data_IF_688017497403
#
_entry.id   IF_688017497403
#
_cell.length_a   1.000
_cell.length_b   1.000
_cell.length_c   1.000
_cell.angle_alpha   90.00
_cell.angle_beta   90.00
_cell.angle_gamma   90.00
#
_symmetry.space_group_name_H-M   'P 1'
#
loop_
_entity.id
_entity.type
_entity.pdbx_description
1 polymer ?
#
# COMPACT_ATOMS: atom_id res chain seq x y z
N UNK A 1 -37.79 -53.43 -2.37
CA UNK A 1 -36.42 -53.04 -1.83
C UNK A 1 -36.10 -52.00 -3.31
N UNK A 2 -36.96 -51.87 -4.37
CA UNK A 2 -36.21 -51.09 -5.68
C UNK A 2 -36.70 -49.69 -5.71
N UNK A 3 -37.22 -49.00 -4.55
CA UNK A 3 -37.31 -47.38 -4.54
C UNK A 3 -36.48 -46.66 -3.45
N UNK A 4 -35.18 -47.62 -2.96
CA UNK A 4 -33.98 -46.72 -2.61
C UNK A 4 -32.90 -46.71 -2.62
N UNK A 5 -33.00 -46.70 -4.05
CA UNK A 5 -31.64 -47.02 -5.08
C UNK A 5 -31.46 -46.06 -6.20
N UNK A 6 -32.33 -45.38 -6.14
CA UNK A 6 -32.71 -43.85 -7.25
C UNK A 6 -32.68 -42.14 -6.28
N UNK A 7 -32.73 -42.13 -5.12
CA UNK A 7 -32.77 -40.97 -4.21
C UNK A 7 -31.08 -40.73 -3.97
N UNK A 8 -30.34 -41.53 -3.72
CA UNK A 8 -28.86 -41.87 -3.90
C UNK A 8 -27.98 -41.17 -4.77
N UNK A 9 -28.08 -41.35 -6.29
CA UNK A 9 -27.32 -40.78 -7.23
C UNK A 9 -27.72 -39.40 -8.14
N UNK A 10 -28.52 -38.82 -7.00
CA UNK A 10 -29.01 -37.59 -7.37
C UNK A 10 -28.37 -36.20 -6.66
N UNK A 11 -27.56 -36.66 -5.29
CA UNK A 11 -27.17 -36.08 -4.37
C UNK A 11 -25.10 -35.94 -4.80
N UNK A 12 -24.72 -36.86 -6.08
CA UNK A 12 -23.57 -36.65 -6.23
C UNK A 12 -22.96 -35.57 -7.48
N UNK A 13 -24.31 -35.24 -7.88
CA UNK A 13 -23.59 -34.46 -9.10
C UNK A 13 -24.05 -32.80 -8.90
N UNK A 14 -23.93 -32.18 -7.43
CA UNK A 14 -23.72 -30.70 -6.78
C UNK A 14 -22.07 -30.58 -7.36
N UNK A 15 -22.07 -30.28 -8.40
CA UNK A 15 -20.50 -29.87 -8.93
C UNK A 15 -20.13 -29.14 -8.22
N UNK A 16 -18.60 -29.86 -7.84
CA UNK A 16 -17.25 -28.73 -7.69
C UNK A 16 -17.65 -27.94 -9.05
N UNK A 17 -18.29 -26.92 -8.58
CA UNK A 17 -18.17 -25.42 -9.17
C UNK A 17 -16.38 -25.49 -9.30
N UNK A 18 -15.58 -25.82 -9.97
CA UNK A 18 -14.00 -25.22 -9.96
C UNK A 18 -14.14 -23.47 -10.18
N UNK A 19 -14.11 -23.01 -9.43
CA UNK A 19 -14.28 -21.52 -8.92
C UNK A 19 -12.88 -21.37 -9.84
N UNK A 20 -12.87 -20.91 -11.45
CA UNK A 20 -11.91 -20.51 -11.91
C UNK A 20 -10.56 -19.47 -11.13
N UNK A 21 -9.96 -20.08 -10.50
CA UNK A 21 -9.08 -18.45 -9.70
C UNK A 21 -8.46 -17.57 -10.50
N UNK A 22 -9.10 -16.17 -10.25
CA UNK A 22 -9.35 -15.36 -10.73
C UNK A 22 -7.63 -14.88 -10.34
N UNK A 23 -7.11 -14.74 -11.96
CA UNK A 23 -5.76 -14.51 -12.55
C UNK A 23 -5.55 -12.98 -12.75
N UNK A 24 -4.51 -12.45 -12.23
CA UNK A 24 -3.92 -11.03 -12.63
C UNK A 24 -3.77 -10.85 -13.73
N UNK A 25 -4.28 -9.68 -14.11
CA UNK A 25 -4.48 -9.55 -15.86
C UNK A 25 -3.69 -7.86 -15.75
N UNK A 26 -2.70 -7.86 -16.64
CA UNK A 26 -2.40 -6.73 -17.16
C UNK A 26 -4.09 -5.75 -17.76
N UNK A 27 -4.12 -4.37 -17.29
CA UNK A 27 -4.83 -3.70 -17.44
C UNK A 27 -4.52 -2.68 -18.64
N UNK A 28 -5.47 -1.68 -19.77
CA UNK A 28 -5.05 -0.43 -20.16
C UNK A 28 -3.88 0.46 -19.59
N UNK A 29 -4.00 0.59 -18.63
CA UNK A 29 -2.99 1.50 -17.50
C UNK A 29 -1.68 0.66 -16.93
N UNK A 30 -1.27 -0.40 -18.02
CA UNK A 30 -0.08 -1.39 -17.60
C UNK A 30 0.54 -1.76 -16.72
N UNK A 31 -1.21 -1.79 -15.39
CA UNK A 31 -0.56 -2.77 -13.71
C UNK A 31 -1.32 -4.32 -14.16
N UNK A 32 -1.10 -4.93 -13.07
CA UNK A 32 -1.78 -6.32 -13.25
C UNK A 32 -2.66 -5.81 -11.97
N UNK A 33 -4.23 -6.33 -12.68
CA UNK A 33 -5.72 -6.43 -11.57
C UNK A 33 -5.88 -7.69 -12.04
N UNK A 34 -6.43 -7.82 -10.56
CA UNK A 34 -8.04 -8.67 -10.26
C UNK A 34 -8.79 -8.21 -9.76
N UNK A 35 -9.38 -8.65 -8.96
CA UNK A 35 -11.05 -8.05 -7.81
C UNK A 35 -10.05 -8.17 -6.82
N UNK A 36 -10.69 -6.26 -6.61
CA UNK A 36 -9.71 -6.14 -4.87
C UNK A 36 -8.27 -6.51 -4.51
N UNK A 37 -7.44 -6.62 -5.92
CA UNK A 37 -6.26 -6.69 -5.72
C UNK A 37 -5.61 -6.02 -6.91
N UNK A 38 -4.45 -4.99 -6.83
CA UNK A 38 -3.75 -4.18 -8.05
C UNK A 38 -2.23 -4.69 -7.42
N UNK A 39 -1.08 -5.00 -8.53
CA UNK A 39 -0.06 -4.96 -8.56
C UNK A 39 0.56 -4.15 -9.37
N UNK A 40 1.20 -3.32 -9.26
CA UNK A 40 1.65 -1.97 -9.98
C UNK A 40 3.29 -2.58 -9.67
N UNK A 41 3.65 -2.02 -11.05
CA UNK A 41 5.34 -1.93 -11.28
C UNK A 41 5.83 -0.65 -11.63
N UNK A 42 6.44 0.01 -10.59
CA UNK A 42 7.11 1.20 -11.27
C UNK A 42 5.81 2.44 -11.95
N UNK A 43 4.53 2.23 -12.19
CA UNK A 43 3.37 2.72 -12.37
C UNK A 43 3.47 4.53 -12.13
N UNK A 44 4.31 4.52 -10.80
CA UNK A 44 4.24 5.70 -9.99
C UNK A 44 5.25 6.05 -10.07
N UNK A 45 5.54 7.65 -10.40
CA UNK A 45 6.69 8.36 -10.47
C UNK A 45 6.61 9.30 -9.56
N UNK A 46 7.42 9.83 -8.45
CA UNK A 46 6.95 10.34 -7.73
C UNK A 46 8.19 11.90 -8.38
N UNK A 47 7.60 12.93 -9.22
CA UNK A 47 8.53 14.38 -9.19
C UNK A 47 8.13 15.23 -8.21
N UNK A 48 8.09 15.50 -6.94
CA UNK A 48 8.69 15.49 -5.92
C UNK A 48 9.86 16.69 -5.91
N UNK A 49 9.71 17.72 -5.02
CA UNK A 49 10.53 18.90 -4.48
C UNK A 49 12.18 17.76 -3.62
N UNK A 50 11.59 16.68 -2.99
CA UNK A 50 12.38 15.70 -2.24
C UNK A 50 13.27 14.48 -3.00
N UNK A 51 13.89 15.23 -3.10
CA UNK A 51 14.97 13.27 -4.22
C UNK A 51 14.65 12.53 -3.85
N UNK A 52 14.12 11.83 -2.68
CA UNK A 52 14.55 10.66 -1.78
C UNK A 52 13.16 10.07 -1.98
N UNK A 53 11.99 10.45 -2.45
CA UNK A 53 10.54 9.45 -2.97
C UNK A 53 10.18 9.20 -4.70
N UNK A 54 11.48 9.09 -5.36
CA UNK A 54 11.15 9.37 -6.80
C UNK A 54 10.38 8.40 -7.35
N UNK A 55 10.59 7.15 -6.46
CA UNK A 55 9.63 5.70 -7.17
C UNK A 55 8.92 4.74 -6.38
N UNK A 56 8.12 4.48 -6.02
CA UNK A 56 7.33 3.66 -5.32
C UNK A 56 7.71 1.56 -5.31
N UNK A 57 8.23 1.86 -6.96
CA UNK A 57 8.90 0.61 -7.43
C UNK A 57 8.09 -0.06 -6.99
N UNK A 58 7.69 -1.61 -7.12
CA UNK A 58 6.87 -2.37 -7.09
C UNK A 58 5.74 -2.42 -5.87
N UNK A 59 4.29 -2.05 -5.98
CA UNK A 59 3.69 -2.11 -4.98
C UNK A 59 2.56 -2.89 -4.59
N UNK A 60 1.35 -2.85 -3.90
CA UNK A 60 0.84 -4.21 -3.78
C UNK A 60 -0.66 -3.02 -3.39
N UNK A 61 -1.74 -3.02 -3.98
CA UNK A 61 -2.95 -2.51 -3.17
C UNK A 61 -4.22 -3.55 -3.66
N UNK A 62 -4.22 -4.09 -2.14
CA UNK A 62 -5.59 -4.75 -1.80
C UNK A 62 -6.41 -4.70 -1.07
N UNK A 63 -8.05 -4.58 -1.77
CA UNK A 63 -9.36 -4.04 -1.27
C UNK A 63 -9.21 -2.55 -0.90
N UNK A 64 -8.25 -1.44 -1.47
CA UNK A 64 -8.20 -0.07 -2.01
C UNK A 64 -7.45 0.44 -1.01
N UNK A 65 -6.51 -0.51 -0.16
CA UNK A 65 -5.30 0.03 0.34
C UNK A 65 -4.16 -0.26 -0.16
N UNK A 66 -3.16 0.46 -0.11
CA UNK A 66 -1.92 0.09 -0.38
C UNK A 66 -0.74 -0.30 0.93
N UNK A 67 -0.99 -1.98 0.66
CA UNK A 67 -0.55 -2.70 2.02
C UNK A 67 1.38 -2.99 1.73
N UNK A 68 1.70 -2.56 0.33
CA UNK A 68 2.77 -2.71 0.28
C UNK A 68 3.69 -1.53 -1.32
N UNK A 69 5.05 -1.40 -0.92
CA UNK A 69 5.61 -0.49 -1.92
C UNK A 69 7.23 -0.75 -1.55
N UNK A 70 7.65 -0.03 -2.22
CA UNK A 70 9.45 -0.15 -2.06
C UNK A 70 9.87 -1.41 -2.87
N UNK A 71 9.36 -2.31 -3.69
CA UNK A 71 9.47 -3.37 -4.57
C UNK A 71 10.85 -3.05 -5.30
N UNK A 72 11.66 -3.32 -5.33
CA UNK A 72 12.68 -2.95 -5.89
C UNK A 72 14.50 -3.67 -5.21
N UNK A 73 15.34 -3.60 -6.05
CA UNK A 73 16.93 -4.19 -5.47
C UNK A 73 17.55 -2.79 -4.72
N UNK A 74 17.96 -3.39 -3.82
CA UNK A 74 18.78 -2.61 -2.63
C UNK A 74 20.09 -2.53 -2.56
N UNK A 75 21.10 -1.69 -2.00
CA UNK A 75 22.44 -2.18 -2.03
C UNK A 75 22.96 -2.74 -0.91
N UNK A 76 22.23 -2.08 0.68
CA UNK A 76 22.48 -1.95 1.93
C UNK A 76 22.11 -3.84 2.02
N UNK A 77 23.05 -4.33 3.14
CA UNK A 77 22.38 -5.99 2.99
C UNK A 77 21.36 -6.15 4.27
N UNK A 78 20.99 -5.19 5.01
CA UNK A 78 19.95 -4.83 5.48
C UNK A 78 18.59 -4.03 5.15
N UNK A 79 17.47 -3.98 6.06
CA UNK A 79 16.59 -2.90 5.30
C UNK A 79 17.08 -1.58 5.59
N UNK A 80 17.41 -0.16 5.15
CA UNK A 80 18.05 0.81 5.65
C UNK A 80 16.87 2.07 4.72
N UNK A 81 16.53 3.32 5.22
CA UNK A 81 16.14 4.25 4.90
C UNK A 81 16.47 5.09 4.06
N UNK A 82 17.44 4.98 3.94
CA UNK A 82 18.63 6.13 3.16
C UNK A 82 19.58 5.40 2.30
N UNK A 83 18.98 3.86 2.15
CA UNK A 83 19.44 3.19 0.87
C UNK A 83 19.41 4.24 -0.02
N UNK A 84 20.77 3.48 -1.27
CA UNK A 84 20.15 4.38 -2.70
C UNK A 84 19.47 3.79 -3.81
N UNK A 85 18.59 4.67 -4.15
CA UNK A 85 17.74 4.21 -4.80
C UNK A 85 18.57 4.07 -6.62
N UNK A 86 18.06 3.27 -7.66
CA UNK A 86 18.90 3.24 -9.04
C UNK A 86 17.84 4.23 -9.41
N UNK A 87 18.23 4.79 -10.79
CA UNK A 87 17.83 5.67 -11.28
C UNK A 87 17.16 4.69 -12.90
N UNK A 88 15.71 5.01 -12.82
CA UNK A 88 15.10 4.10 -13.49
C UNK A 88 15.22 4.49 -14.59
N UNK A 89 16.14 3.73 -15.55
CA UNK A 89 16.70 4.34 -16.66
C UNK A 89 15.48 3.57 -18.20
N UNK A 90 14.91 2.51 -18.11
CA UNK A 90 13.74 1.92 -18.93
C UNK A 90 13.05 1.39 -18.16
N UNK A 91 11.21 1.66 -18.42
CA UNK A 91 10.24 0.92 -18.08
C UNK A 91 9.53 0.21 -19.44
N UNK A 92 9.88 -1.11 -19.77
CA UNK A 92 8.90 -1.58 -20.85
C UNK A 92 7.85 -2.69 -20.86
N UNK A 93 7.03 -2.48 -21.65
CA UNK A 93 5.87 -3.15 -21.44
C UNK A 93 5.81 -3.87 -22.29
N UNK A 94 5.85 -5.31 -22.50
CA UNK A 94 5.09 -6.12 -23.54
C UNK A 94 3.85 -6.64 -23.11
N UNK A 95 2.78 -6.35 -23.92
CA UNK A 95 1.62 -6.41 -23.70
C UNK A 95 0.91 -8.06 -24.44
N UNK A 96 1.59 -8.39 -25.29
CA UNK A 96 1.76 -9.61 -26.00
C UNK A 96 2.03 -10.52 -24.57
N UNK A 97 2.82 -10.48 -23.82
CA UNK A 97 3.43 -11.43 -22.61
C UNK A 97 2.55 -11.50 -21.82
N UNK A 98 2.38 -10.19 -21.55
CA UNK A 98 1.70 -9.64 -20.24
C UNK A 98 2.87 -9.72 -19.38
N UNK A 99 3.84 -8.96 -19.57
CA UNK A 99 4.62 -8.15 -18.82
C UNK A 99 5.16 -7.21 -18.18
N UNK A 100 5.93 -6.93 -17.52
CA UNK A 100 6.48 -5.68 -17.21
C UNK A 100 7.99 -5.64 -16.96
N UNK A 101 8.97 -5.19 -17.34
CA UNK A 101 10.33 -5.43 -17.20
C UNK A 101 11.09 -3.69 -16.69
N UNK A 102 11.59 -3.52 -15.96
CA UNK A 102 11.82 -2.13 -15.44
C UNK A 102 13.99 -2.29 -15.22
N UNK A 103 14.83 -1.18 -15.92
CA UNK A 103 15.97 -1.13 -15.53
C UNK A 103 16.45 -0.14 -14.58
N UNK A 104 16.88 -0.65 -13.75
CA UNK A 104 17.11 0.51 -12.05
C UNK A 104 19.05 0.32 -12.26
N UNK A 105 19.03 2.21 -12.72
CA UNK A 105 20.89 1.84 -12.90
C UNK A 105 21.37 2.54 -11.56
N UNK A 106 22.30 1.98 -10.85
CA UNK A 106 23.45 2.61 -10.18
C UNK A 106 24.58 2.84 -10.61
N UNK A 107 24.51 4.20 -11.44
CA UNK A 107 26.14 4.51 -12.03
C UNK A 107 27.05 4.69 -11.32
N UNK A 108 27.23 4.73 -9.96
CA UNK A 108 28.19 4.89 -9.49
C UNK A 108 29.28 3.28 -8.82
N UNK A 109 27.94 2.30 -8.91
CA UNK A 109 28.44 0.76 -8.39
C UNK A 109 28.95 0.39 -10.11
N UNK A 110 28.19 0.81 -10.98
CA UNK A 110 28.57 0.23 -12.84
C UNK A 110 27.53 -1.01 -12.52
N UNK A 111 26.46 -0.80 -12.04
CA UNK A 111 25.63 -2.01 -11.53
C UNK A 111 23.95 -1.23 -12.23
N UNK A 112 23.09 -2.51 -12.76
CA UNK A 112 22.21 -2.50 -13.67
C UNK A 112 21.41 -3.40 -13.49
N UNK A 113 20.74 -3.70 -12.61
CA UNK A 113 19.62 -4.93 -12.51
C UNK A 113 18.37 -4.64 -13.12
N UNK A 114 17.51 -5.47 -13.69
CA UNK A 114 16.48 -5.52 -14.23
C UNK A 114 15.61 -6.57 -13.25
N UNK A 115 14.14 -5.40 -13.21
CA UNK A 115 13.11 -6.72 -12.63
C UNK A 115 12.04 -6.52 -13.92
N UNK A 116 11.70 -8.13 -13.80
CA UNK A 116 10.50 -8.61 -14.66
C UNK A 116 9.48 -9.20 -13.88
N UNK A 117 8.42 -8.51 -13.94
CA UNK A 117 7.13 -9.19 -13.73
C UNK A 117 6.26 -9.57 -14.27
N UNK A 118 5.79 -10.82 -14.33
CA UNK A 118 4.26 -11.54 -15.16
C UNK A 118 3.24 -12.15 -14.67
N UNK A 119 2.61 -12.21 -15.14
CA UNK A 119 1.06 -12.83 -14.73
C UNK A 119 1.59 -14.34 -14.13
N UNK A 120 1.30 -15.28 -13.19
CA UNK A 120 1.43 -16.67 -13.22
C UNK A 120 0.45 -17.14 -11.99
N UNK A 121 -0.08 -18.18 -12.35
CA UNK A 121 -1.59 -18.79 -11.39
C UNK A 121 -2.31 -17.59 -10.59
N UNK A 122 -2.25 -17.77 -9.70
CA UNK A 122 -2.99 -16.62 -9.30
C UNK A 122 -2.33 -15.25 -8.57
N UNK A 123 -1.17 -15.31 -8.95
CA UNK A 123 -0.29 -14.20 -8.48
C UNK A 123 0.82 -13.46 -9.61
N UNK A 124 1.90 -13.23 -9.48
CA UNK A 124 2.86 -12.70 -9.95
C UNK A 124 3.99 -13.37 -10.04
N UNK A 125 4.88 -13.54 -10.99
CA UNK A 125 6.29 -14.31 -10.96
C UNK A 125 7.51 -12.75 -11.08
N UNK A 126 8.06 -12.33 -10.35
CA UNK A 126 9.02 -11.64 -9.51
C UNK A 126 10.26 -12.01 -10.46
N UNK A 127 11.11 -11.79 -11.29
CA UNK A 127 11.73 -12.22 -11.67
C UNK A 127 13.56 -10.42 -11.92
N UNK A 128 14.36 -10.94 -11.07
CA UNK A 128 15.90 -9.86 -10.94
C UNK A 128 16.44 -10.52 -11.84
N UNK A 129 16.87 -9.91 -13.26
CA UNK A 129 18.17 -10.22 -14.12
C UNK A 129 19.05 -9.41 -14.19
N UNK A 130 20.27 -9.61 -14.59
CA UNK A 130 21.90 -9.27 -14.29
C UNK A 130 22.30 -9.78 -15.77
N UNK A 131 23.08 -8.62 -16.72
CA UNK A 131 23.39 -8.90 -17.56
C UNK A 131 25.14 -9.15 -17.31
N UNK A 132 25.52 -8.43 -15.83
CA UNK A 132 26.86 -8.76 -15.10
C UNK A 132 26.45 -9.13 -13.92
N UNK A 133 27.39 -9.69 -13.25
CA UNK A 133 27.83 -10.52 -12.41
C UNK A 133 27.16 -9.09 -11.38
N UNK A 134 26.63 -9.28 -9.84
CA UNK A 134 26.96 -8.55 -8.94
C UNK A 134 28.32 -8.07 -8.52
N UNK A 135 28.59 -6.60 -8.52
CA UNK A 135 29.86 -6.55 -8.28
C UNK A 135 30.38 -6.77 -6.89
N UNK A 136 32.07 -6.65 -7.09
CA UNK A 136 32.22 -7.43 -5.82
C UNK A 136 31.88 -6.66 -4.16
N UNK A 137 31.76 -5.53 -4.34
CA UNK A 137 31.58 -4.56 -3.32
C UNK A 137 30.27 -4.90 -2.93
N UNK A 138 29.21 -5.23 -3.71
CA UNK A 138 28.13 -5.38 -3.53
C UNK A 138 27.47 -6.82 -3.04
N UNK A 139 28.56 -7.68 -3.49
CA UNK A 139 27.84 -9.14 -2.46
C UNK A 139 27.98 -9.12 -1.32
N UNK A 140 26.89 -10.09 -1.09
CA UNK A 140 26.65 -10.02 0.15
C UNK A 140 25.14 -8.97 0.85
N UNK A 141 25.25 -7.51 0.19
CA UNK A 141 24.39 -6.47 0.40
C UNK A 141 23.26 -6.68 -0.98
N UNK A 142 23.72 -6.20 -2.08
CA UNK A 142 22.42 -6.05 -3.27
C UNK A 142 21.14 -7.06 -3.28
N UNK A 143 20.12 -6.69 -3.10
CA UNK A 143 18.76 -7.74 -2.56
C UNK A 143 17.77 -7.03 -3.07
N UNK A 144 16.78 -8.18 -3.55
CA UNK A 144 15.51 -7.50 -3.96
C UNK A 144 14.39 -7.51 -2.74
N UNK A 145 13.86 -6.30 -2.02
CA UNK A 145 13.14 -6.11 -1.26
C UNK A 145 11.51 -5.54 -1.65
N UNK A 146 10.81 -6.24 -0.37
CA UNK A 146 9.13 -5.59 -0.74
C UNK A 146 9.56 -5.53 0.58
N UNK A 147 8.59 -4.22 0.79
CA UNK A 147 8.13 -3.27 1.85
C UNK A 147 6.55 -3.15 2.26
N UNK A 148 6.55 -3.90 3.65
CA UNK A 148 5.00 -3.55 3.87
C UNK A 148 4.83 -2.81 5.01
N UNK A 149 3.60 -2.22 5.38
CA UNK A 149 3.31 -0.88 5.92
C UNK A 149 2.80 -0.90 7.27
N UNK A 150 3.67 -1.28 8.17
CA UNK A 150 3.26 -1.86 10.00
C UNK A 150 1.93 -1.48 9.88
N UNK A 151 1.48 -0.50 9.78
CA UNK A 151 0.04 -0.09 10.53
C UNK A 151 -0.91 -0.99 10.13
N UNK A 152 -1.03 -1.77 8.65
CA UNK A 152 -1.66 -2.92 8.61
C UNK A 152 -1.63 -4.09 8.94
N UNK A 153 -0.35 -3.79 8.79
CA UNK A 153 0.37 -5.60 9.71
C UNK A 153 0.45 -5.90 11.53
N UNK A 154 0.78 -4.97 12.22
CA UNK A 154 0.63 -4.84 13.49
C UNK A 154 -0.06 -5.99 14.52
N UNK A 155 0.11 -6.69 15.11
CA UNK A 155 -0.40 -7.99 15.79
C UNK A 155 -1.15 -9.24 15.11
N UNK A 156 -0.28 -9.00 13.72
CA UNK A 156 -1.09 -9.88 12.43
C UNK A 156 -0.14 -11.31 12.53
N UNK A 157 -0.33 -12.77 12.12
CA UNK A 157 0.70 -13.52 12.26
C UNK A 157 1.55 -13.21 10.76
N UNK A 158 2.42 -14.18 10.82
CA UNK A 158 2.96 -14.37 9.62
C UNK A 158 3.63 -16.09 10.08
N UNK A 159 3.88 -16.21 8.67
CA UNK A 159 3.97 -18.19 8.22
C UNK A 159 5.43 -17.95 8.14
N UNK A 160 6.67 -18.48 7.87
CA UNK A 160 7.50 -19.12 7.44
C UNK A 160 7.82 -20.45 7.39
N UNK A 161 8.05 -21.38 6.28
CA UNK A 161 7.93 -22.46 5.94
C UNK A 161 6.76 -23.14 6.85
N UNK A 162 5.71 -22.57 6.97
CA UNK A 162 4.50 -23.47 7.64
C UNK A 162 4.39 -22.80 9.50
N UNK A 163 5.63 -22.23 10.06
CA UNK A 163 5.70 -22.13 11.23
C UNK A 163 5.18 -20.79 11.30
N UNK A 164 4.42 -20.56 12.52
CA UNK A 164 3.52 -19.43 12.72
C UNK A 164 4.76 -18.33 13.72
N UNK A 165 4.50 -16.91 13.45
CA UNK A 165 5.48 -16.13 14.15
C UNK A 165 4.31 -15.26 14.48
N UNK A 166 4.39 -13.91 15.09
CA UNK A 166 3.83 -12.68 15.20
C UNK A 166 4.50 -11.39 14.71
N UNK A 167 3.54 -10.35 14.19
CA UNK A 167 4.27 -9.08 13.55
C UNK A 167 4.05 -8.14 14.52
N UNK A 168 5.21 -7.83 15.17
CA UNK A 168 5.20 -7.56 16.81
C UNK A 168 4.52 -5.45 16.18
N UNK A 169 3.88 -5.25 17.15
CA UNK A 169 3.14 -3.84 17.48
C UNK A 169 4.79 -3.00 17.85
N UNK A 170 5.72 -2.87 18.46
CA UNK A 170 6.82 -2.67 18.82
C UNK A 170 7.87 -3.25 18.30
N UNK A 171 9.26 -3.09 17.77
CA UNK A 171 10.07 -3.28 17.25
C UNK A 171 10.99 -3.73 18.61
N UNK A 172 11.12 -5.24 18.61
CA UNK A 172 11.46 -6.30 19.25
C UNK A 172 12.51 -6.86 19.16
N UNK A 173 12.94 -7.49 17.83
CA UNK A 173 13.88 -8.10 17.39
C UNK A 173 15.74 -7.48 17.78
N UNK A 174 15.80 -8.82 17.81
CA UNK A 174 17.83 -8.22 18.15
C UNK A 174 18.35 -7.71 16.82
N UNK A 175 19.55 -6.78 17.24
CA UNK A 175 19.98 -5.45 16.65
C UNK A 175 21.58 -6.67 16.41
N UNK A 176 22.37 -6.53 16.15
CA UNK A 176 23.76 -6.80 15.96
C UNK A 176 24.85 -5.55 15.43
N UNK A 177 25.86 -5.62 16.69
CA UNK A 177 26.41 -4.34 16.53
C UNK A 177 27.63 -3.92 15.74
N UNK A 178 27.92 -3.42 14.73
CA UNK A 178 28.84 -3.23 13.27
C UNK A 178 29.69 -2.26 13.91
N UNK A 179 30.73 -2.12 14.55
CA UNK A 179 31.92 -0.98 14.56
C UNK A 179 31.94 -0.60 12.75
N UNK A 180 31.93 0.51 13.07
CA UNK A 180 32.32 1.28 11.53
C UNK A 180 33.66 1.49 11.23
N UNK A 181 34.44 0.92 10.39
CA UNK A 181 35.44 1.21 10.29
C UNK A 181 35.99 1.79 8.86
N UNK A 182 34.90 2.33 8.10
CA UNK A 182 34.52 2.37 7.01
C UNK A 182 33.90 3.89 6.83
N UNK A 183 34.55 5.10 6.64
CA UNK A 183 33.20 6.37 6.32
C UNK A 183 31.90 6.29 5.57
N UNK A 184 31.38 6.16 5.87
CA UNK A 184 30.06 5.59 5.36
C UNK A 184 29.38 7.26 4.92
N UNK A 185 29.49 7.25 3.58
CA UNK A 185 29.45 8.42 2.58
C UNK A 185 28.16 8.66 2.79
N UNK A 186 27.08 8.02 3.22
CA UNK A 186 25.58 8.53 2.97
C UNK A 186 25.15 9.00 4.79
N UNK A 187 24.34 9.87 4.60
CA UNK A 187 22.94 10.34 5.55
C UNK A 187 23.29 10.10 6.91
N UNK A 188 24.00 9.14 7.37
CA UNK A 188 24.42 8.94 8.81
C UNK A 188 25.74 10.33 9.29
N UNK A 189 25.87 10.89 8.16
CA UNK A 189 26.69 11.82 8.43
C UNK A 189 27.81 11.97 9.65
N UNK A 190 28.78 12.70 9.51
CA UNK A 190 29.55 13.23 11.27
C UNK A 190 29.23 13.03 12.16
N UNK A 191 27.60 13.56 12.43
CA UNK A 191 27.35 13.58 13.62
C UNK A 191 26.35 12.39 14.23
N UNK A 192 26.47 10.97 13.65
CA UNK A 192 26.52 9.83 14.19
C UNK A 192 27.60 9.43 14.96
N UNK A 193 28.72 9.98 14.66
CA UNK A 193 30.37 9.55 15.22
C UNK A 193 30.89 10.41 16.05
N UNK A 194 32.01 10.39 17.09
CA UNK A 194 32.28 10.68 17.41
C UNK A 194 33.53 11.78 17.08
N UNK A 195 34.05 12.59 17.11
CA UNK A 195 35.44 13.54 16.71
C UNK A 195 36.04 12.63 15.58
N UNK A 196 36.38 11.54 16.05
CA UNK A 196 37.27 10.40 15.49
C UNK A 196 37.07 10.08 14.11
N UNK A 197 35.81 9.91 13.67
CA UNK A 197 34.74 9.10 12.95
C UNK A 197 34.59 7.85 13.43
N UNK A 198 34.56 7.41 15.12
CA UNK A 198 34.54 6.28 15.33
C UNK A 198 32.95 5.92 15.69
N UNK A 199 31.98 5.38 15.22
CA UNK A 199 30.63 4.96 16.26
C UNK A 199 30.72 3.42 15.76
N UNK A 200 29.21 2.81 16.46
CA UNK A 200 28.75 1.43 16.25
C UNK A 200 27.72 2.09 15.03
N UNK A 201 27.62 0.60 14.42
CA UNK A 201 25.99 1.14 13.49
C UNK A 201 25.23 -0.31 13.83
N UNK A 202 24.07 -0.22 14.26
CA UNK A 202 23.05 -0.99 14.81
C UNK A 202 22.44 -1.62 13.52
N UNK A 203 22.63 -2.65 13.14
CA UNK A 203 21.93 -3.58 12.24
C UNK A 203 20.40 -4.32 13.02
N UNK A 204 19.85 -4.01 12.46
CA UNK A 204 18.80 -5.20 12.57
C UNK A 204 18.65 -6.52 11.50
N UNK A 205 18.80 -7.54 12.82
CA UNK A 205 18.42 -9.26 12.52
C UNK A 205 17.24 -9.81 11.66
N UNK A 206 17.42 -10.17 10.96
CA UNK A 206 16.28 -11.01 9.93
C UNK A 206 15.43 -11.97 11.50
N UNK A 207 14.13 -11.36 11.53
CA UNK A 207 13.06 -11.76 12.24
C UNK A 207 12.79 -13.33 12.20
N UNK A 208 12.85 -14.09 10.67
CA UNK A 208 13.09 -15.00 10.18
C UNK A 208 13.69 -15.28 9.05
N UNK A 209 13.66 -16.27 7.94
CA UNK A 209 14.05 -16.84 7.42
C UNK A 209 13.69 -18.25 6.69
N UNK A 210 13.58 -18.18 5.48
CA UNK A 210 12.74 -19.59 4.71
C UNK A 210 12.60 -19.48 3.60
N UNK A 211 11.87 -20.69 3.19
CA UNK A 211 11.85 -20.64 1.13
C UNK A 211 9.83 -19.77 1.29
N UNK A 212 9.16 -19.63 1.34
CA UNK A 212 7.88 -19.40 1.70
C UNK A 212 7.59 -18.68 2.98
N UNK A 213 7.08 -17.01 2.86
CA UNK A 213 6.56 -16.44 3.80
C UNK A 213 5.42 -15.92 3.19
N UNK A 214 4.14 -16.04 4.35
CA UNK A 214 2.78 -15.98 3.96
C UNK A 214 2.54 -14.69 5.32
N UNK A 215 2.05 -13.62 4.92
CA UNK A 215 1.77 -11.91 5.65
C UNK A 215 0.41 -12.25 6.10
N UNK A 216 0.16 -12.32 7.30
CA UNK A 216 -1.45 -12.25 7.47
C UNK A 216 -2.23 -13.28 7.26
N UNK A 217 -1.96 -14.47 7.42
CA UNK A 217 -2.82 -15.86 7.10
C UNK A 217 -4.30 -15.70 7.18
N UNK A 218 -4.38 -15.31 8.33
CA UNK A 218 -5.53 -15.08 9.08
C UNK A 218 -6.58 -13.56 8.43
N UNK A 219 -6.11 -12.75 7.41
CA UNK A 219 -6.63 -11.93 7.01
C UNK A 219 -6.81 -11.94 5.97
N UNK A 220 -8.16 -11.92 5.28
CA UNK A 220 -8.43 -12.38 4.01
C UNK A 220 -7.99 -10.82 2.66
N UNK A 221 -8.18 -9.50 3.69
CA UNK A 221 -7.47 -8.32 3.49
C UNK A 221 -6.04 -8.14 2.93
N UNK A 222 -5.63 -8.43 3.69
CA UNK A 222 -4.09 -8.48 4.20
C UNK A 222 -3.09 -9.56 3.91
N UNK A 223 -3.37 -10.76 3.19
CA UNK A 223 -2.92 -12.17 3.36
C UNK A 223 -2.07 -12.25 2.06
N UNK A 224 -0.60 -12.06 1.96
CA UNK A 224 0.33 -11.94 0.98
C UNK A 224 1.36 -13.18 1.34
N UNK A 225 1.00 -14.07 0.44
CA UNK A 225 2.47 -15.10 -0.05
C UNK A 225 3.32 -14.74 -1.03
N UNK A 226 4.43 -15.06 -0.49
CA UNK A 226 5.58 -14.92 -1.39
C UNK A 226 6.36 -16.23 -1.33
N UNK A 227 6.91 -16.87 -2.32
CA UNK A 227 7.84 -18.18 -2.77
C UNK A 227 9.31 -18.22 -3.14
N UNK A 228 10.24 -18.83 -2.88
CA UNK A 228 11.73 -18.22 -3.96
C UNK A 228 12.25 -20.04 -3.54
N UNK A 229 12.64 -19.99 -4.57
CA UNK A 229 13.91 -21.28 -4.26
C UNK A 229 15.57 -20.61 -3.31
N UNK A 230 15.51 -19.28 -3.53
CA UNK A 230 16.52 -18.38 -3.03
C UNK A 230 15.80 -18.03 -1.33
N UNK A 231 16.68 -17.89 -0.20
CA UNK A 231 15.96 -17.52 0.84
C UNK A 231 15.48 -16.13 1.05
N UNK A 232 14.36 -16.13 1.76
CA UNK A 232 13.55 -14.99 1.65
C UNK A 232 13.60 -14.29 3.50
N UNK A 233 14.36 -14.03 3.65
CA UNK A 233 14.24 -13.32 4.81
C UNK A 233 13.06 -12.05 5.20
N UNK A 234 12.17 -11.93 6.21
CA UNK A 234 11.31 -11.06 7.20
C UNK A 234 12.09 -10.08 8.30
N UNK A 235 12.38 -8.99 8.19
CA UNK A 235 12.97 -8.06 9.06
C UNK A 235 11.69 -6.73 9.48
N UNK A 236 11.86 -6.77 10.59
CA UNK A 236 11.48 -5.13 11.37
C UNK A 236 12.16 -3.82 10.77
N UNK A 237 12.28 -3.38 10.00
CA UNK A 237 12.84 -2.38 9.27
C UNK A 237 12.69 -0.72 10.23
N UNK A 238 11.73 -0.90 11.17
CA UNK A 238 11.22 0.00 11.99
C UNK A 238 12.27 0.41 13.29
N UNK A 239 13.58 -0.57 13.31
CA UNK A 239 14.27 -1.21 14.44
C UNK A 239 15.12 0.10 14.10
N UNK A 240 15.80 1.29 15.02
CA UNK A 240 16.05 2.57 15.11
C UNK A 240 16.20 3.74 13.92
N UNK A 241 14.58 3.45 13.49
CA UNK A 241 14.08 4.13 12.79
C UNK A 241 14.64 4.52 11.58
N UNK A 242 15.38 3.36 10.62
CA UNK A 242 15.88 3.47 9.24
C UNK A 242 14.53 3.27 8.64
N UNK A 243 14.32 1.86 8.04
CA UNK A 243 13.69 1.99 6.78
C UNK A 243 11.29 2.59 7.49
N UNK A 244 11.44 1.96 8.64
CA UNK A 244 10.22 1.83 8.80
C UNK A 244 9.18 0.88 8.68
N UNK A 245 9.39 -0.20 8.02
CA UNK A 245 8.90 -1.18 7.37
C UNK A 245 9.08 -2.55 8.15
N UNK A 246 7.51 -3.29 7.61
CA UNK A 246 8.16 -4.67 7.45
C UNK A 246 8.45 -4.57 6.28
N UNK A 247 9.98 -5.71 6.17
CA UNK A 247 10.98 -6.01 4.80
C UNK A 247 10.98 -7.52 4.61
N UNK A 248 10.01 -7.71 3.35
CA UNK A 248 10.75 -9.06 2.61
C UNK A 248 12.07 -8.79 1.60
N UNK A 249 13.02 -9.34 2.02
CA UNK A 249 14.22 -9.54 0.98
C UNK A 249 15.12 -10.77 0.44
N UNK A 250 15.28 -11.03 -0.28
CA UNK A 250 16.59 -12.29 -0.36
C UNK A 250 17.84 -11.56 -1.49
N UNK A 251 18.94 -11.44 -1.01
CA UNK A 251 20.01 -11.33 -1.43
C UNK A 251 20.47 -11.61 -3.05
N UNK A 252 21.28 -11.36 -3.58
CA UNK A 252 21.66 -11.81 -5.40
C UNK A 252 22.37 -12.19 -5.08
N UNK A 253 22.45 -13.46 -5.74
CA UNK A 253 23.86 -14.46 -5.55
C UNK A 253 25.24 -13.74 -6.54
N UNK A 254 26.08 -13.82 -5.83
CA UNK A 254 27.98 -13.22 -6.70
C UNK A 254 27.65 -14.43 -7.61
N UNK A 255 28.42 -14.22 -8.80
CA UNK A 255 28.78 -14.39 -9.88
C UNK A 255 28.04 -15.07 -10.63
N UNK A 256 27.00 -14.89 -10.83
CA UNK A 256 25.26 -15.06 -11.41
C UNK A 256 25.21 -13.97 -12.31
N UNK A 257 24.51 -14.55 -13.90
CA UNK A 257 24.33 -13.36 -15.03
C UNK A 257 22.63 -14.21 -15.32
N UNK A 258 22.15 -13.56 -15.76
CA UNK A 258 20.51 -13.65 -16.51
C UNK A 258 19.56 -13.61 -15.46
N UNK A 259 18.94 -14.48 -15.11
CA UNK A 259 17.85 -14.62 -14.06
C UNK A 259 18.57 -14.98 -12.74
N UNK A 260 18.83 -14.30 -11.72
CA UNK A 260 19.52 -14.42 -10.73
C UNK A 260 18.42 -14.96 -9.39
N UNK A 261 17.21 -14.33 -9.65
CA UNK A 261 16.20 -14.20 -8.31
C UNK A 261 15.31 -14.07 -8.62
N UNK A 262 14.07 -15.66 -8.84
CA UNK A 262 12.79 -15.52 -8.46
C UNK A 262 11.69 -15.87 -7.64
N UNK A 263 11.18 -14.50 -7.22
CA UNK A 263 10.19 -14.71 -6.38
C UNK A 263 8.47 -15.31 -6.81
N UNK A 264 7.90 -15.66 -6.27
CA UNK A 264 6.18 -16.01 -6.93
C UNK A 264 5.41 -15.49 -5.67
N UNK A 265 4.64 -14.36 -6.21
CA UNK A 265 3.97 -13.46 -5.30
C UNK A 265 2.74 -13.64 -5.20
N UNK A 266 2.08 -14.21 -4.50
CA UNK A 266 0.24 -14.51 -4.53
C UNK A 266 0.05 -13.40 -3.73
N UNK A 267 -0.55 -12.14 -3.31
CA UNK A 267 -1.70 -11.37 -3.16
C UNK A 267 -2.89 -12.54 -3.29
N UNK A 268 -3.76 -11.69 -2.04
CA UNK A 268 -5.39 -12.39 -1.85
C UNK A 268 -6.05 -11.74 -2.75
N UNK A 269 -6.56 -12.26 -3.77
CA UNK A 269 -7.88 -11.52 -4.91
C UNK A 269 -9.42 -12.27 -4.37
N UNK A 270 -10.10 -11.36 -4.29
CA UNK A 270 -11.82 -11.92 -3.81
C UNK A 270 -12.62 -11.48 -5.24
N UNK A 271 -13.15 -12.29 -6.31
CA UNK A 271 -14.04 -12.17 -6.55
C UNK A 271 -15.19 -11.54 -6.16
N UNK A 272 -15.79 -11.32 -5.14
CA UNK A 272 -17.35 -10.65 -4.68
C UNK A 272 -16.96 -9.34 -3.87
N UNK A 273 -15.18 -8.88 -4.18
CA UNK A 273 -14.99 -7.70 -3.10
C UNK A 273 -15.72 -6.57 -4.48
N UNK A 274 -16.25 -5.43 -3.50
CA UNK A 274 -16.93 -4.01 -3.66
C UNK A 274 -16.14 -3.10 -2.81
N UNK A 275 -15.59 -1.93 -3.28
CA UNK A 275 -15.28 -1.18 -2.18
C UNK A 275 -16.16 -0.24 -1.67
N UNK A 276 -16.54 -0.52 -0.40
CA UNK A 276 -17.62 0.59 0.06
C UNK A 276 -17.70 1.85 -0.33
N UNK A 277 -18.47 2.32 -0.79
CA UNK A 277 -19.30 3.85 -0.88
C UNK A 277 -18.02 4.56 -0.28
N UNK A 278 -17.48 5.76 -0.78
CA UNK A 278 -17.11 6.52 -0.34
C UNK A 278 -17.35 8.40 -0.51
N UNK A 279 -18.10 8.88 0.90
CA UNK A 279 -18.83 10.15 0.60
C UNK A 279 -18.21 11.34 0.58
N UNK A 280 -17.72 12.48 -0.40
CA UNK A 280 -17.50 13.07 -0.25
C UNK A 280 -18.14 14.47 0.46
N UNK A 281 -18.21 15.01 1.27
CA UNK A 281 -18.71 16.34 1.71
C UNK A 281 -17.98 17.32 2.53
N UNK A 282 -18.77 18.40 2.92
CA UNK A 282 -17.65 19.67 3.93
C UNK A 282 -17.90 19.16 5.18
N UNK A 283 -16.48 18.71 5.94
CA UNK A 283 -16.48 18.54 7.02
C UNK A 283 -16.81 19.60 7.80
N UNK A 284 -16.77 20.94 7.52
CA UNK A 284 -16.35 22.03 7.93
C UNK A 284 -17.80 22.42 7.94
N UNK A 285 -18.57 22.09 7.48
CA UNK A 285 -20.40 22.14 6.72
C UNK A 285 -20.74 23.03 5.90
N UNK A 286 -22.15 23.41 6.05
CA UNK A 286 -22.39 24.69 4.98
C UNK A 286 -23.30 25.45 5.82
N UNK A 287 -23.25 26.60 4.81
CA UNK A 287 -24.55 27.71 4.87
C UNK A 287 -25.68 27.32 4.91
N UNK A 288 -26.84 27.70 5.39
CA UNK A 288 -28.06 27.26 4.82
C UNK A 288 -28.53 27.82 3.65
N UNK A 289 -27.91 29.04 3.16
CA UNK A 289 -27.99 29.09 1.68
C UNK A 289 -27.53 29.01 0.67
N UNK A 290 -26.55 28.59 0.90
CA UNK A 290 -25.19 27.88 -0.06
C UNK A 290 -25.71 26.63 -0.68
N UNK A 291 -25.44 26.30 -2.08
CA UNK A 291 -25.68 24.97 -2.44
C UNK A 291 -24.80 24.11 -2.08
N UNK A 292 -26.07 22.72 -1.46
CA UNK A 292 -24.87 21.40 -0.60
C UNK A 292 -25.18 20.77 -1.61
N UNK A 293 -24.32 19.71 -1.92
CA UNK A 293 -23.85 18.67 -2.73
C UNK A 293 -22.58 17.70 -2.58
N UNK A 294 -23.04 16.42 -1.53
CA UNK A 294 -22.12 15.32 -1.65
C UNK A 294 -21.99 14.75 -2.88
N UNK A 295 -20.91 14.16 -2.78
CA UNK A 295 -20.25 13.11 -3.85
C UNK A 295 -20.01 11.91 -3.26
N UNK A 296 -20.44 10.69 -3.70
CA UNK A 296 -20.43 9.32 -4.06
C UNK A 296 -19.78 9.15 -4.57
N UNK A 297 -18.41 8.07 -4.36
CA UNK A 297 -17.63 7.24 -5.30
C UNK A 297 -17.66 5.99 -5.00
N UNK A 298 -17.88 5.37 -5.89
CA UNK A 298 -18.68 3.65 -5.93
C UNK A 298 -17.65 3.47 -6.84
N UNK A 299 -16.96 1.50 -6.11
CA UNK A 299 -16.48 1.32 -6.98
C UNK A 299 -16.90 0.81 -8.27
N UNK A 300 -16.16 0.34 -9.66
CA UNK A 300 -16.74 0.52 -10.95
C UNK A 300 -17.44 -0.85 -10.98
N UNK A 301 -17.73 -1.97 -10.30
CA UNK A 301 -18.29 -2.84 -9.91
C UNK A 301 -19.97 -2.86 -9.38
N UNK A 302 -20.17 -1.76 -8.32
CA UNK A 302 -21.03 -1.39 -7.84
C UNK A 302 -22.44 -0.84 -8.94
N UNK A 303 -23.41 -1.23 -8.24
CA UNK A 303 -24.79 -0.72 -8.83
C UNK A 303 -25.35 0.59 -7.88
N UNK A 304 -25.34 1.77 -8.61
CA UNK A 304 -25.16 3.09 -7.84
C UNK A 304 -27.02 2.52 -7.28
N UNK A 305 -27.44 3.10 -5.91
CA UNK A 305 -28.79 3.05 -5.23
C UNK A 305 -29.26 4.23 -5.94
N UNK A 306 -30.79 4.46 -6.04
CA UNK A 306 -31.29 5.49 -6.26
C UNK A 306 -31.65 6.79 -5.46
N UNK A 307 -31.50 6.38 -4.31
CA UNK A 307 -31.76 7.35 -2.91
C UNK A 307 -30.30 6.99 -1.64
N UNK A 308 -30.04 8.57 -1.28
CA UNK A 308 -29.52 8.49 -0.19
C UNK A 308 -30.55 8.95 1.21
N UNK A 309 -30.07 9.19 2.23
CA UNK A 309 -30.64 9.60 3.92
C UNK A 309 -29.60 10.24 4.45
N UNK A 310 -29.88 11.32 4.40
CA UNK A 310 -29.70 12.92 5.35
C UNK A 310 -30.94 12.75 6.66
N UNK A 311 -29.69 12.46 7.50
CA UNK A 311 -30.24 11.96 9.27
C UNK A 311 -29.72 13.35 9.67
N UNK A 312 -30.80 13.81 10.67
CA UNK A 312 -30.66 14.71 11.82
C UNK A 312 -30.17 14.16 12.83
N UNK A 313 -29.64 14.78 13.45
CA UNK A 313 -28.67 14.08 14.84
C UNK A 313 -29.53 15.19 15.98
N UNK A 314 -30.17 14.19 16.24
CA UNK A 314 -30.58 14.66 17.94
C UNK A 314 -29.80 15.01 19.25
N UNK A 315 -30.25 15.61 20.28
CA UNK A 315 -29.33 16.20 21.30
C UNK A 315 -29.03 14.95 22.06
N UNK A 316 -30.18 14.07 22.20
CA UNK A 316 -29.58 12.65 22.73
C UNK A 316 -28.94 11.87 21.66
N UNK A 317 -28.43 11.82 20.67
CA UNK A 317 -27.68 11.23 19.97
C UNK A 317 -28.72 10.42 19.24
N UNK A 318 -30.07 10.49 18.91
CA UNK A 318 -30.97 9.75 18.24
C UNK A 318 -30.88 10.31 16.72
N UNK A 319 -30.94 9.60 15.55
CA UNK A 319 -31.21 10.48 14.47
C UNK A 319 -32.43 10.24 13.94
N UNK A 320 -32.82 10.81 13.10
CA UNK A 320 -34.31 11.42 12.39
C UNK A 320 -33.75 11.17 10.84
N UNK A 321 -34.80 11.10 9.95
CA UNK A 321 -34.22 10.95 8.28
C UNK A 321 -34.97 12.52 8.20
N UNK A 322 -34.49 13.16 7.85
CA UNK A 322 -34.75 14.90 7.70
C UNK A 322 -35.03 15.18 6.32
N UNK A 323 -34.40 14.21 5.39
CA UNK A 323 -34.79 14.14 3.62
C UNK A 323 -33.97 12.65 3.03
N UNK A 324 -35.04 12.48 2.30
CA UNK A 324 -34.77 11.33 1.09
C UNK A 324 -34.11 12.44 -0.29
N UNK A 325 -32.41 12.23 -0.20
CA UNK A 325 -32.15 12.57 -1.66
C UNK A 325 -32.04 11.62 -2.89
N UNK A 326 -32.62 12.07 -3.78
CA UNK A 326 -32.28 11.30 -4.81
C UNK A 326 -30.86 11.38 -5.77
N UNK A 327 -30.31 10.20 -5.35
CA UNK A 327 -29.10 9.69 -6.35
C UNK A 327 -29.01 9.92 -8.07
N UNK A 328 -28.10 11.48 -8.27
CA UNK A 328 -28.07 11.48 -9.85
C UNK A 328 -26.79 10.86 -10.18
N UNK A 329 -26.78 10.39 -10.67
CA UNK A 329 -25.54 9.12 -11.43
C UNK A 329 -25.02 10.36 -12.47
N UNK A 330 -23.52 10.47 -12.27
CA UNK A 330 -22.92 11.75 -12.57
C UNK A 330 -21.87 11.12 -14.27
N UNK A 331 -21.52 10.25 -13.77
CA UNK A 331 -20.69 9.41 -14.71
C UNK A 331 -19.39 8.37 -14.06
N UNK A 332 -18.32 7.67 -14.95
CA UNK A 332 -17.44 7.13 -14.36
C UNK A 332 -16.25 8.49 -14.38
N UNK A 333 -15.03 7.80 -13.96
CA UNK A 333 -14.25 8.74 -14.01
C UNK A 333 -12.86 7.74 -13.78
N UNK A 334 -11.68 8.03 -13.98
CA UNK A 334 -10.31 7.01 -13.85
C UNK A 334 -10.74 5.29 -13.75
N UNK A 335 -11.41 5.33 -14.91
CA UNK A 335 -11.52 3.72 -15.12
C UNK A 335 -11.69 2.57 -14.01
N UNK A 336 -11.84 3.55 -12.38
CA UNK A 336 -12.03 2.73 -11.52
C UNK A 336 -13.45 2.77 -10.64
N UNK A 337 -13.98 4.11 -10.69
CA UNK A 337 -15.13 4.70 -9.58
C UNK A 337 -16.44 4.84 -10.53
N UNK A 338 -17.22 4.91 -10.33
CA UNK A 338 -18.99 5.37 -10.48
C UNK A 338 -18.65 7.11 -9.43
N UNK A 339 -19.46 7.61 -10.44
CA UNK A 339 -19.89 8.87 -9.00
C UNK A 339 -21.54 9.17 -9.12
N UNK A 340 -21.77 9.52 -7.88
CA UNK A 340 -23.28 10.19 -7.99
C UNK A 340 -23.07 11.19 -7.24
N UNK A 341 -23.95 12.17 -7.80
CA UNK A 341 -24.41 13.62 -6.37
C UNK A 341 -25.34 13.05 -5.91
N UNK A 342 -25.65 13.60 -4.33
CA UNK A 342 -25.94 14.05 -3.80
C UNK A 342 -27.13 15.41 -2.80
N UNK A 343 -27.95 16.23 -3.95
CA UNK A 343 -27.95 17.26 -3.79
C UNK A 343 -29.41 17.56 -2.22
N UNK A 344 -28.71 18.15 -1.50
CA UNK A 344 -29.32 18.80 -0.21
C UNK A 344 -29.49 19.89 -0.28
N UNK A 345 -29.29 21.21 -1.04
CA UNK A 345 -29.66 22.58 -0.77
C UNK A 345 -30.62 22.93 -0.73
N UNK A 346 -31.70 22.66 -0.42
CA UNK A 346 -33.61 22.87 -0.06
C UNK A 346 -33.37 23.01 1.60
N UNK A 347 -32.21 22.10 2.00
CA UNK A 347 -31.98 21.87 3.98
C UNK A 347 -31.69 22.75 4.46
N UNK A 348 -32.83 23.81 4.85
CA UNK A 348 -31.96 25.21 5.41
C UNK A 348 -32.21 25.02 6.68
N UNK A 349 -32.39 24.44 7.55
CA UNK A 349 -32.86 24.06 8.85
C UNK A 349 -31.26 23.90 9.63
N UNK A 350 -31.06 25.01 10.38
CA UNK A 350 -29.85 24.76 11.47
C UNK A 350 -29.71 23.19 12.18
N UNK A 351 -28.45 22.72 12.31
CA UNK A 351 -28.51 21.69 12.99
C UNK A 351 -27.09 20.73 12.63
N UNK A 352 -27.22 19.68 13.16
CA UNK A 352 -26.06 18.62 12.94
C UNK A 352 -26.24 17.21 12.28
N UNK A 353 -25.96 16.87 10.96
CA UNK A 353 -26.42 16.73 10.10
C UNK A 353 -25.44 14.80 9.79
N UNK A 354 -25.82 13.53 9.44
CA UNK A 354 -25.00 12.87 8.52
C UNK A 354 -25.74 12.09 7.09
N UNK A 355 -24.98 11.73 6.42
CA UNK A 355 -25.57 10.87 5.18
C UNK A 355 -25.12 9.80 5.22
N UNK A 356 -26.30 9.20 5.17
CA UNK A 356 -26.56 7.73 4.78
C UNK A 356 -26.54 7.22 3.31
N UNK A 357 -25.61 6.63 2.36
CA UNK A 357 -25.90 5.66 1.63
C UNK A 357 -25.43 4.80 1.57
N UNK A 358 -26.55 3.58 1.13
CA UNK A 358 -26.08 1.79 0.76
C UNK A 358 -25.06 1.86 2.39
N UNK A 359 -26.23 2.21 3.11
CA UNK A 359 -25.12 1.69 4.53
C UNK A 359 -24.05 2.40 4.99
N UNK A 360 -23.40 2.87 4.10
CA UNK A 360 -22.36 3.98 5.09
C UNK A 360 -22.64 5.14 5.02
N UNK A 361 -22.60 5.41 6.56
CA UNK A 361 -22.66 6.55 7.04
C UNK A 361 -21.41 7.79 7.29
N UNK A 362 -21.28 9.20 7.01
CA UNK A 362 -20.44 10.43 7.01
C UNK A 362 -20.20 10.43 8.58
N UNK A 363 -19.25 10.80 9.26
CA UNK A 363 -19.37 11.98 10.06
C UNK A 363 -20.51 12.58 10.11
N UNK A 364 -20.86 13.28 11.24
CA UNK A 364 -21.40 14.50 11.35
C UNK A 364 -20.85 16.14 10.93
N UNK A 365 -21.63 16.59 10.12
CA UNK A 365 -21.23 17.81 9.53
C UNK A 365 -22.78 19.31 9.91
N UNK A 366 -22.05 20.60 10.33
CA UNK A 366 -23.28 21.16 10.72
C UNK A 366 -24.00 21.80 9.69
N UNK A 367 -25.27 22.39 9.94
CA UNK A 367 -25.38 23.36 8.95
C UNK A 367 -25.82 24.61 9.32
N UNK A 368 -25.32 25.61 9.32
CA UNK A 368 -25.20 27.29 10.19
C UNK A 368 -24.91 28.09 9.40
N UNK A 369 -25.49 29.44 10.17
CA UNK A 369 -25.44 30.30 9.45
C UNK A 369 -24.18 31.44 9.40
N UNK A 370 -23.18 30.92 10.82
CA UNK A 370 -22.14 31.18 11.12
C UNK A 370 -21.02 30.73 10.77
N UNK A 371 -20.88 29.24 10.04
CA UNK A 371 -20.19 28.21 9.86
C UNK A 371 -18.70 28.80 9.25
N UNK A 372 -18.64 29.38 8.66
CA UNK A 372 -17.34 29.58 8.10
C UNK A 372 -16.57 31.20 9.45
N UNK A 373 -17.14 31.40 9.85
CA UNK A 373 -16.76 32.74 10.69
C UNK A 373 -15.45 33.21 11.49
N UNK A 374 -14.97 31.88 11.88
CA UNK A 374 -13.63 31.65 12.33
C UNK A 374 -12.86 30.40 11.75
N UNK A 375 -13.02 30.09 11.03
CA UNK A 375 -12.37 28.77 10.07
C UNK A 375 -11.70 28.98 9.27
N UNK A 376 -10.70 30.15 9.41
CA UNK A 376 -9.68 30.54 8.38
C UNK A 376 -8.67 30.90 9.83
N UNK A 377 -8.76 31.19 10.77
CA UNK A 377 -8.24 31.41 11.70
C UNK A 377 -7.01 30.54 12.00
N UNK A 378 -7.19 29.01 11.97
CA UNK A 378 -6.32 27.88 12.51
C UNK A 378 -5.33 27.97 10.93
N UNK A 379 -5.62 27.86 10.06
CA UNK A 379 -5.10 28.14 8.86
C UNK A 379 -3.94 29.38 9.03
N UNK A 380 -3.89 30.34 9.30
CA UNK A 380 -3.01 31.62 9.12
C UNK A 380 -2.36 31.44 10.86
N UNK A 381 -2.93 30.89 12.33
CA UNK A 381 -2.37 30.71 13.19
C UNK A 381 -0.93 30.23 13.01
N UNK A 382 -1.22 28.44 11.99
CA UNK A 382 -0.02 28.02 12.37
C UNK A 382 1.14 28.45 11.61
N UNK A 383 0.61 29.20 10.19
CA UNK A 383 2.01 29.79 9.48
C UNK A 383 2.71 30.43 10.72
N UNK A 384 1.98 31.56 11.08
CA UNK A 384 2.64 32.44 12.14
C UNK A 384 3.33 32.05 12.88
N UNK A 385 2.55 31.42 13.64
CA UNK A 385 3.82 30.52 15.14
C UNK A 385 5.22 30.09 14.43
N UNK A 386 4.96 29.00 13.32
CA UNK A 386 6.11 28.52 12.74
C UNK A 386 7.35 29.87 12.32
N UNK A 387 7.10 30.82 11.71
CA UNK A 387 7.81 31.88 11.07
C UNK A 387 8.66 32.33 12.31
N UNK A 388 7.47 32.18 13.45
CA UNK A 388 8.27 33.25 15.07
C UNK A 388 8.94 32.78 15.40
N UNK A 389 8.81 31.27 15.46
CA UNK A 389 9.86 30.48 16.31
C UNK A 389 11.13 30.39 15.00
N UNK A 390 10.79 30.32 14.56
CA UNK A 390 12.42 30.36 13.08
C UNK A 390 12.88 32.04 13.51
N UNK A 391 12.05 33.17 13.50
CA UNK A 391 12.58 34.00 14.04
C UNK A 391 13.60 34.61 15.41
N UNK A 392 12.86 33.83 16.80
CA UNK A 392 13.60 33.23 17.67
C UNK A 392 14.84 32.79 17.80
N UNK A 393 15.31 31.45 16.77
CA UNK A 393 16.06 30.78 16.35
C UNK A 393 17.23 31.57 16.22
N UNK A 394 17.25 32.59 15.26
CA UNK A 394 18.03 33.80 14.61
C UNK A 394 18.25 34.64 15.65
N UNK A 395 17.97 34.77 16.41
CA UNK A 395 18.76 36.06 17.54
C UNK A 395 19.15 35.85 18.92
N UNK A 396 19.31 34.10 18.78
CA UNK A 396 20.19 33.34 20.21
C UNK A 396 21.05 33.13 19.36
#
# INVERSE_FOLDING_TARGET
>A
MKKLLLTLAALAASGALSASAQTLKMNDLEYFEARGTNVLVYNNLYNGSFYDEKFAGLEIIQRGERICTGGGVRLMNTPEQWDIFGDITAREVDRAKSSVEVEMTYADYGFAPRLKVSPKDKGVLIQILLSEPVPQNLVGKAGFNLEFFPASYFGKNYLVDGKARILPKYPMHDTEVHPVSEKITQYFGESTFDDRGRGDFLVPLAMSTGHQIVLAPEDEALRVSVSSKSEVSIFDGRHLAQNGMFVLRSLLPAGKTGVVLEWYLEPSVSEDWIRKPNIGFSQVGYSPAQKKVAVVELDKNDTPAATAKLLKVNPDGTKTVAKTIAAKFWGEFHHRYNYVQLDFSDVREPGLYCIDYQGVETNAFPIDKNIYSDKWHPSMDISLVVNMDHMEVNEA
#
